data_IF_570654958657
#
_entry.id   IF_570654958657
#
_cell.length_a   1.000
_cell.length_b   1.000
_cell.length_c   1.000
_cell.angle_alpha   90.00
_cell.angle_beta   90.00
_cell.angle_gamma   90.00
#
_symmetry.space_group_name_H-M   'P 1'
#
loop_
_entity.id
_entity.type
_entity.pdbx_description
1 polymer ?
#
# COMPACT_ATOMS: atom_id res chain seq x y z
N UNK A 1 13.94 -4.58 25.02
CA UNK A 1 13.44 -4.59 23.40
C UNK A 1 14.42 -4.79 22.66
N UNK A 2 14.83 -5.95 22.34
CA UNK A 2 16.37 -6.62 21.02
C UNK A 2 15.63 -5.52 19.82
N UNK A 3 16.85 -4.91 19.78
CA UNK A 3 16.98 -4.18 18.62
C UNK A 3 17.37 -5.19 17.51
N UNK A 4 16.13 -4.90 16.76
CA UNK A 4 16.04 -5.81 15.00
C UNK A 4 17.93 -4.97 14.52
N UNK A 5 19.31 -5.37 14.49
CA UNK A 5 20.16 -4.75 13.86
C UNK A 5 19.61 -5.15 12.56
N UNK A 6 19.74 -4.41 11.36
CA UNK A 6 19.44 -4.53 10.13
C UNK A 6 21.19 -4.92 9.54
N UNK A 7 21.18 -5.57 8.62
CA UNK A 7 22.62 -5.68 8.05
C UNK A 7 23.16 -4.68 7.01
N UNK A 8 22.45 -4.22 6.76
CA UNK A 8 22.02 -3.13 5.96
C UNK A 8 23.19 -1.31 6.77
N UNK A 9 23.73 -0.77 6.16
CA UNK A 9 24.13 0.28 6.43
C UNK A 9 23.24 1.20 6.43
N UNK A 10 23.22 2.77 7.69
CA UNK A 10 22.07 3.02 8.10
C UNK A 10 21.87 3.77 6.46
N UNK A 11 22.26 4.59 5.64
CA UNK A 11 21.89 5.70 4.31
C UNK A 11 21.54 4.04 3.41
N UNK A 12 21.86 3.19 3.37
CA UNK A 12 20.97 1.88 2.24
C UNK A 12 19.61 1.52 2.71
N UNK A 13 19.81 1.48 4.50
CA UNK A 13 18.11 1.06 5.33
C UNK A 13 17.19 2.18 5.33
N UNK A 14 18.12 3.55 5.03
CA UNK A 14 17.02 5.15 4.97
C UNK A 14 16.44 4.82 3.47
N UNK A 15 16.98 4.52 2.64
CA UNK A 15 16.65 4.30 1.28
C UNK A 15 15.43 3.54 0.99
N UNK A 16 15.91 2.03 1.49
CA UNK A 16 15.04 1.06 1.40
C UNK A 16 13.35 1.34 2.34
N UNK A 17 13.74 1.78 3.10
CA UNK A 17 12.90 2.24 4.42
C UNK A 17 11.86 3.14 3.72
N UNK A 18 12.30 4.37 3.05
CA UNK A 18 11.57 5.10 2.50
C UNK A 18 10.81 5.02 1.47
N UNK A 19 11.15 4.05 0.22
CA UNK A 19 10.66 3.22 -1.04
C UNK A 19 9.63 2.90 -0.07
N UNK A 20 10.15 1.90 0.89
CA UNK A 20 8.85 0.85 1.34
C UNK A 20 7.71 1.36 2.22
N UNK A 21 8.11 2.86 2.42
CA UNK A 21 6.91 3.53 3.07
C UNK A 21 6.18 4.17 2.13
N UNK A 22 7.14 4.98 0.75
CA UNK A 22 6.21 4.98 -0.31
C UNK A 22 5.30 3.99 -0.93
N UNK A 23 5.81 3.20 -1.10
CA UNK A 23 4.66 2.11 -1.69
C UNK A 23 3.91 1.37 -1.23
N UNK A 24 3.47 1.75 0.36
CA UNK A 24 3.00 0.88 1.37
C UNK A 24 1.92 2.15 1.49
N UNK A 25 1.99 3.32 1.34
CA UNK A 25 0.96 4.40 0.65
C UNK A 25 0.11 3.92 -0.36
N UNK A 26 0.82 3.88 -1.32
CA UNK A 26 0.54 3.94 -2.84
C UNK A 26 -0.35 2.43 -2.79
N UNK A 27 -0.10 1.03 -2.30
CA UNK A 27 -1.06 -0.10 -2.16
C UNK A 27 -2.33 0.45 -1.38
N UNK A 28 -1.92 1.46 -0.38
CA UNK A 28 -3.13 1.33 0.17
C UNK A 28 -4.42 2.09 -0.59
N UNK A 29 -3.45 3.24 -0.82
CA UNK A 29 -4.86 4.18 -2.00
C UNK A 29 -4.90 3.05 -3.17
N UNK A 30 -4.46 3.36 -4.09
CA UNK A 30 -4.57 1.55 -4.79
C UNK A 30 -6.05 0.90 -4.15
N UNK A 31 -5.86 0.33 -3.21
CA UNK A 31 -6.60 -0.06 -2.73
C UNK A 31 -8.06 -0.27 -2.72
N UNK A 32 -8.29 2.00 -1.74
CA UNK A 32 -9.33 2.01 -1.46
C UNK A 32 -9.69 3.19 -2.89
N UNK A 33 -8.83 3.51 -4.15
CA UNK A 33 -9.74 3.71 -5.42
C UNK A 33 -10.31 2.67 -6.18
N UNK A 34 -9.44 1.36 -5.82
CA UNK A 34 -10.12 0.43 -6.72
C UNK A 34 -11.82 -0.49 -5.87
N UNK A 35 -11.61 -0.27 -4.91
CA UNK A 35 -13.13 -0.39 -3.75
C UNK A 35 -14.06 0.32 -4.50
N UNK A 36 -13.93 2.08 -4.30
CA UNK A 36 -14.25 3.05 -5.32
C UNK A 36 -15.18 2.60 -6.24
N UNK A 37 -14.11 2.35 -7.47
CA UNK A 37 -14.41 1.95 -8.37
C UNK A 37 -15.62 0.59 -8.24
N UNK A 38 -15.79 -0.31 -7.77
CA UNK A 38 -16.11 -1.73 -7.57
C UNK A 38 -17.46 -1.38 -7.18
N UNK A 39 -17.47 -0.56 -6.53
CA UNK A 39 -18.96 0.00 -5.72
C UNK A 39 -19.73 0.70 -6.62
N UNK A 40 -19.27 1.50 -7.40
CA UNK A 40 -19.63 2.64 -8.53
C UNK A 40 -19.87 1.54 -9.98
N UNK A 41 -19.52 0.91 -10.13
CA UNK A 41 -19.50 0.10 -11.37
C UNK A 41 -20.95 -0.37 -11.90
N UNK A 42 -21.48 -0.48 -12.91
CA UNK A 42 -22.17 -0.62 -13.47
C UNK A 42 -22.35 -1.52 -15.31
N UNK A 43 -22.94 -2.09 -15.82
CA UNK A 43 -23.40 -1.97 -17.05
C UNK A 43 -23.03 -3.67 -16.92
N UNK A 44 -23.37 -4.29 -18.79
CA UNK A 44 -23.26 -6.27 -19.19
C UNK A 44 -22.64 -6.53 -18.80
N UNK A 45 -21.41 -6.25 -18.47
CA UNK A 45 -20.15 -7.21 -17.53
C UNK A 45 -19.97 -6.65 -16.03
N UNK A 46 -21.21 -5.94 -15.02
CA UNK A 46 -20.81 -5.76 -13.76
C UNK A 46 -20.63 -7.04 -13.02
N UNK A 47 -20.78 -8.36 -13.05
CA UNK A 47 -20.43 -9.26 -12.19
C UNK A 47 -18.73 -9.04 -12.03
N UNK A 48 -18.04 -10.09 -13.79
CA UNK A 48 -16.80 -10.28 -14.19
C UNK A 48 -15.91 -9.33 -13.59
N UNK A 49 -16.29 -8.01 -13.68
CA UNK A 49 -15.45 -6.72 -13.78
C UNK A 49 -15.31 -7.01 -11.95
N UNK A 50 -16.59 -6.82 -11.12
CA UNK A 50 -16.61 -6.10 -10.07
C UNK A 50 -15.51 -7.29 -9.11
N UNK A 51 -15.90 -8.99 -9.89
CA UNK A 51 -15.21 -9.85 -8.66
C UNK A 51 -13.64 -9.32 -9.18
N UNK A 52 -12.91 -9.22 -10.38
CA UNK A 52 -11.73 -9.18 -10.32
C UNK A 52 -11.30 -7.67 -9.72
N UNK A 53 -12.13 -6.61 -9.64
CA UNK A 53 -11.94 -5.56 -8.97
C UNK A 53 -11.94 -5.85 -7.68
N UNK A 54 -12.25 -6.62 -6.98
CA UNK A 54 -12.36 -7.62 -5.37
C UNK A 54 -10.77 -7.97 -5.39
N UNK A 55 -10.30 -8.88 -6.33
CA UNK A 55 -9.01 -9.51 -6.31
C UNK A 55 -7.90 -8.68 -6.77
N UNK A 56 -7.96 -7.45 -7.25
CA UNK A 56 -6.94 -6.46 -7.02
C UNK A 56 -7.33 -6.19 -5.95
N UNK A 57 -7.84 -5.54 -4.86
CA UNK A 57 -8.10 -5.08 -3.68
C UNK A 57 -7.40 -5.81 -2.90
N UNK A 58 -7.61 -7.41 -2.90
CA UNK A 58 -7.46 -8.24 -2.50
C UNK A 58 -5.59 -8.09 -1.86
N UNK A 59 -5.25 -8.31 -3.03
CA UNK A 59 -4.33 -8.60 -3.96
C UNK A 59 -3.17 -6.95 -3.11
N UNK A 60 -3.90 -6.01 -3.19
CA UNK A 60 -2.66 -4.55 -2.77
C UNK A 60 -2.90 -4.62 -1.93
N UNK A 61 -3.85 -5.11 -0.71
CA UNK A 61 -3.89 -5.27 0.90
C UNK A 61 -3.02 -6.04 1.12
N UNK A 62 -2.36 -7.25 0.56
CA UNK A 62 -1.62 -8.39 0.79
C UNK A 62 -0.14 -7.96 0.93
N UNK A 63 0.10 -7.21 -0.57
CA UNK A 63 1.22 -6.73 -0.83
C UNK A 63 1.39 -4.91 -0.13
N UNK A 64 0.53 -4.66 0.22
CA UNK A 64 0.84 -3.71 1.72
C UNK A 64 1.27 -3.94 2.67
N UNK A 65 0.30 -5.09 3.87
CA UNK A 65 1.06 -5.86 4.69
C UNK A 65 2.21 -6.50 4.72
N UNK A 66 3.13 -7.07 3.42
CA UNK A 66 3.92 -7.71 3.31
C UNK A 66 5.56 -6.65 3.43
N UNK A 67 5.13 -4.97 3.03
CA UNK A 67 5.61 -3.89 2.88
C UNK A 67 5.87 -3.63 4.08
N UNK A 68 4.85 -3.39 4.53
CA UNK A 68 4.85 -3.01 6.08
C UNK A 68 5.78 -3.70 7.32
N UNK A 69 5.37 -5.17 6.80
CA UNK A 69 6.30 -5.77 7.90
C UNK A 69 7.97 -5.98 7.75
N UNK A 70 8.25 -5.63 6.02
CA UNK A 70 9.48 -6.01 5.71
C UNK A 70 10.41 -4.12 5.94
N UNK A 71 9.66 -3.12 6.08
CA UNK A 71 10.07 -1.83 6.73
C UNK A 71 10.06 -2.04 7.88
N UNK A 72 9.02 -2.65 9.08
CA UNK A 72 9.55 -3.01 10.24
C UNK A 72 10.61 -3.64 10.37
N UNK A 73 11.07 -4.84 10.14
CA UNK A 73 12.01 -5.67 9.81
C UNK A 73 13.39 -5.21 9.69
N UNK A 74 13.47 -3.92 8.59
CA UNK A 74 14.47 -2.71 8.57
C UNK A 74 14.57 -2.10 9.62
N UNK A 75 13.59 -1.89 10.71
CA UNK A 75 13.77 -0.81 11.78
C UNK A 75 12.76 0.48 12.06
N UNK A 76 12.07 0.65 10.19
CA UNK A 76 11.30 1.52 10.01
C UNK A 76 10.01 1.49 10.02
N UNK A 77 9.39 2.44 10.88
CA UNK A 77 8.09 2.18 11.24
C UNK A 77 7.49 2.74 10.29
N UNK A 78 6.58 1.67 9.95
CA UNK A 78 5.43 2.20 8.47
C UNK A 78 3.80 2.80 8.93
N UNK A 79 4.06 3.48 8.17
CA UNK A 79 2.37 4.07 8.32
C UNK A 79 1.76 4.15 7.38
N UNK A 80 0.31 3.42 7.52
CA UNK A 80 -0.96 3.37 6.97
C UNK A 80 -1.84 3.77 7.32
N UNK A 81 -1.51 5.01 8.49
CA UNK A 81 -2.61 6.06 8.48
C UNK A 81 -3.69 6.51 7.58
N UNK A 82 -5.18 6.79 7.93
CA UNK A 82 -5.87 7.20 6.73
C UNK A 82 -5.33 8.91 6.74
N UNK A 83 -5.11 9.79 7.57
CA UNK A 83 -4.72 10.95 7.30
C UNK A 83 -3.11 11.15 6.66
N UNK A 84 -2.03 9.90 6.59
CA UNK A 84 -1.00 9.47 6.03
C UNK A 84 -0.84 9.51 4.39
N UNK A 85 -2.21 9.04 4.30
CA UNK A 85 -2.64 7.69 2.94
C UNK A 85 -3.31 9.14 1.93
N UNK A 86 -3.94 9.54 2.82
CA UNK A 86 -4.54 11.05 1.99
C UNK A 86 -3.57 12.25 1.98
N UNK A 87 -2.71 12.02 2.22
CA UNK A 87 -1.90 13.35 2.26
C UNK A 87 -1.02 13.29 1.64
N UNK A 88 -0.35 12.24 1.06
CA UNK A 88 0.49 11.24 0.36
C UNK A 88 0.39 10.48 -0.92
N UNK A 89 -0.84 10.22 -0.95
CA UNK A 89 -1.32 8.96 -1.87
C UNK A 89 -1.49 9.72 -3.11
N UNK A 90 -1.36 8.77 -4.43
CA UNK A 90 -0.97 9.34 -5.89
C UNK A 90 -2.44 9.28 -6.66
N UNK A 91 -3.01 7.59 -6.43
CA UNK A 91 -3.92 7.10 -6.86
C UNK A 91 -4.98 7.88 -7.74
N UNK A 92 -5.31 9.01 -6.34
CA UNK A 92 -6.63 10.08 -6.48
C UNK A 92 -5.89 11.51 -7.43
N UNK A 93 -4.93 11.58 -7.37
CA UNK A 93 -4.14 12.49 -7.58
C UNK A 93 -3.91 12.66 -8.83
N UNK A 94 -4.31 12.21 -9.95
CA UNK A 94 -3.62 11.81 -11.34
C UNK A 94 -4.54 11.70 -12.62
N UNK A 95 -6.17 11.95 -11.34
CA UNK A 95 -7.35 12.11 -12.51
C UNK A 95 -7.54 13.78 -12.98
#
# INVERSE_FOLDING_TARGET
MTFVSSPLPEAERAIAGDALRATLVDLLDLSLVVKQAQWNLYGPRFRSVHLQLDEVVTTARDYAGMVAERAAALGVSPDGRAATVAATGQAENRG
#
